data_IF_014149785599
#
_entry.id   IF_014149785599
#
_cell.length_a   1.000
_cell.length_b   1.000
_cell.length_c   1.000
_cell.angle_alpha   90.00
_cell.angle_beta   90.00
_cell.angle_gamma   90.00
#
_symmetry.space_group_name_H-M   'P 1'
#
loop_
_entity.id
_entity.type
_entity.pdbx_description
1 polymer ?
#
# COMPACT_ATOMS: atom_id res chain seq x y z
N UNK A 1 5.56 -21.73 -9.98
CA UNK A 1 5.97 -22.95 -9.08
C UNK A 1 5.23 -22.75 -7.84
N UNK A 2 5.08 -21.85 -6.86
CA UNK A 2 4.08 -21.79 -5.51
C UNK A 2 2.58 -21.33 -5.95
N UNK A 3 2.59 -20.61 -6.95
CA UNK A 3 0.88 -20.39 -7.41
C UNK A 3 0.05 -21.71 -8.20
N UNK A 4 1.25 -21.91 -8.54
CA UNK A 4 0.58 -23.48 -9.52
C UNK A 4 0.39 -24.67 -8.30
N UNK A 5 1.22 -24.64 -7.78
CA UNK A 5 1.66 -25.44 -6.43
C UNK A 5 0.11 -25.27 -5.49
N UNK A 6 -0.31 -24.19 -5.37
CA UNK A 6 -1.80 -23.57 -4.77
C UNK A 6 -3.07 -24.60 -5.27
N UNK A 7 -2.71 -23.71 -6.98
CA UNK A 7 -4.05 -24.67 -7.53
C UNK A 7 -4.07 -26.01 -8.00
N UNK A 8 -2.90 -26.46 -7.81
CA UNK A 8 -3.14 -27.42 -7.98
C UNK A 8 -3.60 -28.93 -6.54
N UNK A 9 -3.48 -28.13 -5.30
CA UNK A 9 -3.53 -28.53 -3.92
C UNK A 9 -5.08 -28.45 -3.74
N UNK A 10 -5.46 -27.16 -4.23
CA UNK A 10 -7.21 -27.15 -4.51
C UNK A 10 -8.32 -28.04 -5.32
N UNK A 11 -7.33 -28.02 -6.61
CA UNK A 11 -7.79 -28.94 -7.53
C UNK A 11 -7.87 -30.49 -7.04
N UNK A 12 -6.89 -31.11 -6.43
CA UNK A 12 -6.56 -32.62 -5.55
C UNK A 12 -7.90 -32.65 -4.66
N UNK A 13 -8.16 -31.65 -3.91
CA UNK A 13 -9.02 -31.40 -2.77
C UNK A 13 -10.19 -31.53 -3.49
N UNK A 14 -10.90 -30.78 -4.07
CA UNK A 14 -11.75 -31.20 -4.83
C UNK A 14 -12.44 -32.90 -5.38
N UNK A 15 -11.30 -33.22 -6.05
CA UNK A 15 -11.08 -34.52 -6.97
C UNK A 15 -11.19 -35.26 -5.53
N UNK A 16 -10.75 -35.15 -4.89
CA UNK A 16 -10.98 -36.43 -3.53
C UNK A 16 -12.33 -36.58 -2.61
N UNK A 17 -12.73 -35.41 -2.61
CA UNK A 17 -14.20 -34.53 -2.50
C UNK A 17 -15.29 -35.55 -3.52
N UNK A 18 -14.95 -35.51 -4.62
CA UNK A 18 -15.93 -36.28 -5.43
C UNK A 18 -15.59 -37.51 -6.04
N UNK A 19 -14.52 -38.15 -5.58
CA UNK A 19 -13.92 -39.23 -5.84
C UNK A 19 -13.94 -40.08 -4.66
N UNK A 20 -14.59 -39.81 -3.63
CA UNK A 20 -15.13 -40.88 -2.22
C UNK A 20 -16.68 -41.40 -2.40
N UNK A 21 -17.82 -40.39 -2.49
CA UNK A 21 -18.99 -40.75 -3.21
C UNK A 21 -19.14 -41.58 -4.36
N UNK A 22 -18.05 -41.91 -5.48
CA UNK A 22 -17.56 -42.65 -6.19
C UNK A 22 -17.27 -43.96 -6.32
N UNK A 23 -17.03 -44.07 -5.03
CA UNK A 23 -16.34 -45.73 -4.24
C UNK A 23 -14.93 -45.74 -5.12
N UNK A 24 -14.25 -44.27 -5.67
CA UNK A 24 -13.11 -44.75 -6.14
C UNK A 24 -12.04 -44.60 -5.17
N UNK A 25 -12.38 -44.11 -4.65
CA UNK A 25 -11.21 -43.80 -3.02
C UNK A 25 -11.91 -44.36 -2.37
N UNK A 26 -11.56 -45.67 -1.11
CA UNK A 26 -11.59 -45.69 0.66
C UNK A 26 -11.91 -44.74 1.53
N UNK A 27 -12.48 -45.33 2.61
CA UNK A 27 -12.55 -44.00 3.57
C UNK A 27 -10.99 -43.81 4.48
N UNK A 28 -10.28 -44.75 4.19
CA UNK A 28 -8.63 -44.24 5.08
C UNK A 28 -8.18 -43.30 4.03
N UNK A 29 -8.41 -44.01 2.33
CA UNK A 29 -7.32 -43.04 1.37
C UNK A 29 -7.92 -41.40 1.38
N UNK A 30 -9.30 -41.29 1.67
CA UNK A 30 -10.22 -40.19 1.82
C UNK A 30 -9.54 -39.71 2.91
N UNK A 31 -9.30 -40.23 4.19
CA UNK A 31 -9.23 -39.37 5.00
C UNK A 31 -7.43 -39.03 4.83
N UNK A 32 -6.85 -39.75 4.28
CA UNK A 32 -5.02 -39.29 4.33
C UNK A 32 -5.13 -38.59 3.15
N UNK A 33 -5.93 -38.63 2.05
CA UNK A 33 -5.45 -37.11 0.87
C UNK A 33 -6.52 -35.82 1.53
N UNK A 34 -7.50 -36.36 2.11
CA UNK A 34 -8.34 -35.18 2.78
C UNK A 34 -7.14 -34.17 3.83
N UNK A 35 -6.89 -34.66 4.59
CA UNK A 35 -5.93 -33.56 5.40
C UNK A 35 -4.90 -33.95 4.70
N UNK A 36 -3.66 -34.51 4.11
CA UNK A 36 -2.59 -34.00 3.34
C UNK A 36 -3.26 -32.48 2.01
N UNK A 37 -4.06 -32.48 1.78
CA UNK A 37 -4.87 -31.45 0.87
C UNK A 37 -5.13 -30.40 1.55
N UNK A 38 -5.67 -30.59 2.97
CA UNK A 38 -6.16 -29.37 3.86
C UNK A 38 -5.39 -28.36 4.07
N UNK A 39 -5.71 -27.23 3.78
CA UNK A 39 -4.75 -26.05 3.31
C UNK A 39 -4.52 -25.39 4.57
N UNK A 40 -2.77 -24.72 4.93
CA UNK A 40 -2.39 -24.86 6.54
C UNK A 40 -2.72 -23.41 6.70
N UNK A 41 -3.80 -23.11 6.14
CA UNK A 41 -4.02 -21.85 6.26
C UNK A 41 -5.59 -21.43 5.58
N UNK A 42 -6.82 -21.00 5.87
CA UNK A 42 -7.65 -20.05 5.26
C UNK A 42 -7.65 -18.76 4.81
N UNK A 43 -7.07 -19.68 3.45
CA UNK A 43 -6.64 -18.22 2.09
C UNK A 43 -7.62 -18.07 1.29
N UNK A 44 -7.99 -17.02 1.02
CA UNK A 44 -9.00 -16.43 0.35
C UNK A 44 -8.70 -16.88 -1.06
N UNK A 45 -9.60 -17.94 -2.11
CA UNK A 45 -8.96 -18.51 -3.27
C UNK A 45 -9.02 -17.70 -4.04
N UNK A 46 -8.30 -17.07 -4.29
CA UNK A 46 -7.75 -15.68 -5.68
C UNK A 46 -7.76 -16.18 -7.19
N UNK A 47 -7.40 -17.33 -7.20
CA UNK A 47 -7.74 -17.85 -8.72
C UNK A 47 -8.89 -18.16 -8.81
N UNK A 48 -10.37 -17.79 -7.81
CA UNK A 48 -11.95 -17.89 -8.29
C UNK A 48 -11.80 -16.49 -9.10
N UNK A 49 -11.01 -15.02 -8.99
CA UNK A 49 -11.74 -13.77 -9.44
C UNK A 49 -10.71 -13.60 -10.64
N UNK A 50 -11.27 -12.72 -11.62
CA UNK A 50 -10.71 -12.39 -12.78
C UNK A 50 -9.43 -11.57 -12.08
N UNK A 51 -8.61 -11.48 -13.23
CA UNK A 51 -7.03 -10.75 -13.38
C UNK A 51 -7.68 -9.21 -13.61
N UNK A 52 -6.72 -8.29 -12.26
CA UNK A 52 -7.00 -7.32 -12.28
C UNK A 52 -6.65 -6.32 -13.65
N UNK A 53 -7.89 -5.42 -14.28
CA UNK A 53 -7.92 -4.62 -15.01
C UNK A 53 -7.89 -3.67 -15.11
N UNK A 54 -7.58 -1.78 -15.04
CA UNK A 54 -7.88 -1.06 -15.23
C UNK A 54 -8.78 -0.32 -15.70
N UNK A 55 -8.98 -0.72 -16.96
CA UNK A 55 -9.39 -0.23 -17.84
C UNK A 55 -11.27 -0.73 -18.40
N UNK A 56 -11.48 -1.57 -17.34
CA UNK A 56 -12.82 -1.86 -17.05
C UNK A 56 -12.83 -1.10 -16.05
N UNK A 57 -12.44 -0.28 -14.68
CA UNK A 57 -13.11 0.47 -14.02
C UNK A 57 -13.42 1.92 -14.26
N UNK A 58 -14.29 2.26 -13.79
CA UNK A 58 -14.84 3.57 -14.32
C UNK A 58 -14.41 4.44 -12.91
N UNK A 59 -14.15 6.07 -13.69
CA UNK A 59 -13.34 7.38 -12.79
C UNK A 59 -13.82 7.17 -11.15
N UNK A 60 -15.28 6.77 -11.07
CA UNK A 60 -16.22 6.79 -9.72
C UNK A 60 -15.20 5.38 -8.76
N UNK A 61 -15.10 4.48 -9.72
CA UNK A 61 -14.63 3.29 -9.00
C UNK A 61 -13.24 3.28 -8.63
N UNK A 62 -12.38 4.43 -9.67
CA UNK A 62 -10.85 4.83 -9.41
C UNK A 62 -10.89 5.36 -8.02
N UNK A 63 -11.45 6.55 -8.16
CA UNK A 63 -11.73 7.68 -6.97
C UNK A 63 -12.04 7.17 -6.07
N UNK A 64 -13.02 5.91 -5.67
CA UNK A 64 -13.12 5.58 -4.49
C UNK A 64 -12.39 4.60 -4.31
N UNK A 65 -11.19 3.45 -5.26
CA UNK A 65 -10.46 2.76 -4.93
C UNK A 65 -8.73 3.33 -4.32
N UNK A 66 -8.69 4.39 -5.13
CA UNK A 66 -7.10 4.70 -5.12
C UNK A 66 -7.07 5.80 -4.71
N UNK A 67 -8.21 7.27 -5.32
CA UNK A 67 -8.70 8.33 -4.77
C UNK A 67 -7.54 9.31 -5.78
N UNK A 68 -7.66 8.60 -7.03
CA UNK A 68 -7.38 9.32 -8.62
C UNK A 68 -8.18 8.87 -9.68
N UNK A 69 -8.16 9.48 -10.86
CA UNK A 69 -8.94 8.93 -11.61
C UNK A 69 -8.07 8.45 -12.46
N UNK A 70 -8.64 7.49 -13.36
CA UNK A 70 -7.95 6.34 -14.54
C UNK A 70 -6.99 7.57 -15.02
N UNK A 71 -7.20 8.04 -15.60
CA UNK A 71 -6.15 8.96 -16.10
C UNK A 71 -5.14 9.27 -15.78
N UNK A 72 -5.41 9.72 -14.53
CA UNK A 72 -4.25 10.20 -13.73
C UNK A 72 -3.35 9.08 -13.41
N UNK A 73 -4.08 7.51 -12.46
CA UNK A 73 -2.61 6.38 -12.39
C UNK A 73 -1.86 6.49 -13.46
N UNK A 74 -2.18 6.44 -14.72
CA UNK A 74 -1.54 6.28 -15.84
C UNK A 74 -0.40 7.26 -15.88
N UNK A 75 -0.66 8.39 -16.07
CA UNK A 75 0.00 9.73 -16.07
C UNK A 75 1.18 9.86 -14.96
N UNK A 76 0.56 9.33 -13.51
CA UNK A 76 1.69 8.86 -12.12
C UNK A 76 2.69 7.85 -12.74
N UNK A 77 2.29 6.69 -13.31
CA UNK A 77 3.03 5.83 -13.93
C UNK A 77 4.50 6.47 -14.43
N UNK A 78 4.21 7.08 -15.37
CA UNK A 78 5.41 7.44 -16.18
C UNK A 78 6.11 8.88 -15.16
N UNK A 79 5.01 9.75 -14.72
CA UNK A 79 6.04 10.67 -13.69
C UNK A 79 6.74 9.92 -12.72
N UNK A 80 6.16 8.77 -12.12
CA UNK A 80 7.11 8.02 -10.96
C UNK A 80 8.39 7.24 -11.91
N UNK A 81 7.75 7.27 -12.88
CA UNK A 81 9.20 6.49 -13.81
C UNK A 81 9.00 5.13 -13.58
N UNK A 82 7.96 3.83 -13.47
CA UNK A 82 7.78 3.06 -12.69
C UNK A 82 8.24 1.82 -13.58
N UNK A 83 9.43 1.10 -13.57
CA UNK A 83 9.42 0.30 -14.86
C UNK A 83 8.56 -1.04 -14.96
N UNK A 84 8.09 -1.00 -16.18
CA UNK A 84 6.90 -1.87 -17.14
C UNK A 84 7.43 -3.35 -16.18
N UNK A 85 8.54 -4.09 -16.21
CA UNK A 85 8.92 -5.59 -16.29
C UNK A 85 9.61 -5.77 -14.81
N UNK A 86 9.64 -5.13 -14.01
CA UNK A 86 10.45 -5.01 -12.80
C UNK A 86 9.84 -6.18 -12.05
N UNK A 87 11.24 -7.02 -11.92
CA UNK A 87 10.91 -8.58 -10.97
C UNK A 87 11.20 -8.36 -9.42
N UNK A 88 10.21 -9.13 -8.98
CA UNK A 88 10.42 -9.48 -7.13
C UNK A 88 11.32 -9.91 -7.30
N UNK A 89 12.14 -10.10 -6.05
CA UNK A 89 13.04 -10.77 -5.61
C UNK A 89 13.15 -12.50 -6.05
N UNK A 90 11.98 -13.02 -5.81
CA UNK A 90 11.45 -14.60 -6.62
C UNK A 90 11.24 -14.51 -7.58
N UNK A 91 11.72 -13.73 -8.81
CA UNK A 91 11.43 -13.67 -10.14
C UNK A 91 9.53 -13.43 -10.63
N UNK A 92 8.78 -12.96 -9.84
CA UNK A 92 7.33 -12.47 -9.93
C UNK A 92 7.73 -11.13 -11.11
N UNK A 93 6.91 -11.43 -12.26
CA UNK A 93 6.94 -10.31 -12.69
C UNK A 93 5.64 -9.45 -12.16
N UNK A 94 5.48 -8.00 -12.57
CA UNK A 94 4.72 -7.11 -11.87
C UNK A 94 4.59 -6.01 -13.37
N UNK A 95 3.24 -5.97 -13.53
CA UNK A 95 3.14 -4.91 -14.18
C UNK A 95 2.79 -3.26 -13.89
N UNK A 96 3.10 -2.08 -14.25
CA UNK A 96 3.50 -1.30 -13.52
C UNK A 96 2.26 -0.36 -13.11
N UNK A 97 1.17 -0.78 -14.03
CA UNK A 97 -0.18 -0.05 -13.15
C UNK A 97 -0.86 -0.63 -12.63
N UNK A 98 -0.63 -2.42 -12.22
CA UNK A 98 -1.67 -2.96 -11.28
C UNK A 98 -0.51 -2.64 -10.31
N UNK A 99 0.69 -2.65 -10.16
CA UNK A 99 1.39 -2.35 -8.87
C UNK A 99 1.40 -1.18 -8.04
N UNK A 100 1.15 -0.28 -8.81
CA UNK A 100 1.17 1.31 -8.83
C UNK A 100 -0.48 1.48 -8.40
N UNK A 101 -1.61 0.83 -8.30
CA UNK A 101 -2.94 -0.20 -7.93
C UNK A 101 -3.10 -0.28 -6.67
N UNK A 102 -2.31 -1.39 -6.78
CA UNK A 102 -2.22 -2.33 -5.53
C UNK A 102 -1.66 -1.16 -4.06
N UNK A 103 -0.62 -0.51 -4.60
CA UNK A 103 0.07 0.08 -3.50
C UNK A 103 -0.75 1.25 -3.53
N UNK A 104 -1.46 2.47 -4.27
CA UNK A 104 -2.48 3.39 -4.11
C UNK A 104 -3.46 2.59 -3.32
N UNK A 105 -3.93 1.76 -3.34
CA UNK A 105 -5.27 0.79 -2.82
C UNK A 105 -4.86 0.75 -1.13
N UNK A 106 -3.51 0.69 -0.86
CA UNK A 106 -2.89 0.56 0.72
C UNK A 106 -2.97 2.32 1.35
N UNK A 107 -2.86 2.83 0.71
CA UNK A 107 -2.84 4.07 1.18
C UNK A 107 -3.91 5.27 1.11
N UNK A 108 -5.00 4.79 0.17
CA UNK A 108 -6.33 5.06 0.15
C UNK A 108 -7.48 5.02 1.40
N UNK A 109 -6.97 3.58 2.44
CA UNK A 109 -7.58 3.94 3.35
C UNK A 109 -7.03 2.59 4.21
N UNK A 110 -7.08 2.59 5.49
CA UNK A 110 -6.51 1.43 6.46
C UNK A 110 -7.00 -0.16 5.75
N UNK A 111 -6.49 -0.75 5.08
CA UNK A 111 -7.03 -2.31 4.99
C UNK A 111 -6.33 -3.35 5.40
N UNK A 112 -6.63 -4.79 4.82
CA UNK A 112 -5.52 -5.63 5.03
C UNK A 112 -5.34 -6.31 3.54
N UNK A 113 -4.27 -6.73 3.61
CA UNK A 113 -4.02 -7.87 2.40
C UNK A 113 -5.08 -8.48 1.78
N UNK A 114 -5.40 -9.08 2.62
CA UNK A 114 -7.03 -10.41 2.47
C UNK A 114 -7.92 -9.39 1.74
N UNK A 115 -8.44 -8.54 2.40
CA UNK A 115 -9.43 -7.88 1.78
C UNK A 115 -9.40 -6.61 0.55
N UNK A 116 -7.72 -6.93 -0.51
CA UNK A 116 -7.42 -6.67 -1.29
C UNK A 116 -7.54 -7.75 -2.56
N UNK A 117 -7.35 -9.06 -1.99
CA UNK A 117 -7.75 -10.38 -2.87
C UNK A 117 -8.80 -10.67 -4.27
N UNK A 118 -9.61 -10.09 -3.80
CA UNK A 118 -11.08 -10.13 -4.82
C UNK A 118 -10.71 -9.30 -5.75
N UNK A 119 -10.15 -8.21 -5.69
CA UNK A 119 -9.64 -7.51 -6.29
C UNK A 119 -8.88 -7.48 -7.55
N UNK A 120 -7.12 -7.75 -7.02
CA UNK A 120 -6.73 -8.42 -7.94
C UNK A 120 -6.05 -9.71 -8.31
N UNK A 121 -7.00 -10.67 -7.88
CA UNK A 121 -6.64 -11.82 -7.95
C UNK A 121 -5.46 -11.97 -7.22
N UNK A 122 -5.09 -11.59 -6.81
CA UNK A 122 -3.61 -12.12 -6.26
C UNK A 122 -3.81 -12.63 -4.65
N UNK A 123 -2.48 -13.68 -4.31
CA UNK A 123 -2.55 -14.38 -2.66
C UNK A 123 -1.65 -12.89 -2.17
N UNK A 124 -2.05 -12.61 -0.40
CA UNK A 124 -1.60 -11.91 0.41
C UNK A 124 -0.71 -11.54 0.04
N UNK A 125 0.66 -12.72 0.36
CA UNK A 125 2.53 -12.49 0.26
C UNK A 125 2.29 -11.70 -0.94
N UNK A 126 1.92 -12.20 -2.43
CA UNK A 126 2.13 -11.09 -3.48
C UNK A 126 1.82 -9.88 -3.22
N UNK A 127 0.67 -9.30 -3.11
CA UNK A 127 0.11 -8.20 -2.34
C UNK A 127 0.61 -7.06 -1.61
N UNK A 128 1.39 -8.00 -0.64
CA UNK A 128 2.64 -7.07 0.48
C UNK A 128 3.70 -6.92 -0.81
N UNK A 129 4.24 -8.30 -0.89
CA UNK A 129 5.86 -8.24 -1.92
C UNK A 129 5.50 -7.17 -3.38
N UNK A 130 4.23 -6.63 -4.27
CA UNK A 130 4.31 -5.59 -4.55
C UNK A 130 4.05 -4.40 -4.34
N UNK A 131 3.27 -4.35 -3.40
CA UNK A 131 3.25 -2.78 -2.77
C UNK A 131 4.45 -2.45 -2.00
N UNK A 132 5.88 -3.02 -1.52
CA UNK A 132 6.82 -2.88 -1.07
C UNK A 132 7.96 -2.67 -2.00
N UNK A 133 7.85 -3.38 -3.51
CA UNK A 133 8.16 -3.21 -4.43
C UNK A 133 7.99 -1.65 -4.87
N UNK A 134 7.04 -1.13 -5.06
CA UNK A 134 6.56 0.01 -5.58
C UNK A 134 7.09 1.21 -4.63
N UNK A 135 7.06 0.81 -3.25
CA UNK A 135 7.35 1.70 -2.10
C UNK A 135 8.72 2.09 -2.68
N UNK A 136 9.99 0.99 -2.79
CA UNK A 136 11.09 0.75 -2.57
C UNK A 136 11.80 1.66 -3.91
N UNK A 137 10.85 1.46 -4.84
CA UNK A 137 11.60 2.23 -6.49
C UNK A 137 11.00 3.46 -6.01
N UNK A 138 10.17 4.28 -5.20
CA UNK A 138 9.68 5.29 -5.56
C UNK A 138 10.55 5.87 -4.34
N UNK A 139 10.66 5.42 -3.22
CA UNK A 139 11.72 6.02 -2.27
C UNK A 139 13.45 5.54 -2.61
N UNK A 140 14.23 5.01 -3.75
CA UNK A 140 14.83 4.86 -3.92
C UNK A 140 15.05 6.16 -5.39
N UNK A 141 14.33 6.71 -5.87
CA UNK A 141 14.43 7.59 -6.92
C UNK A 141 13.84 8.95 -6.55
N UNK A 142 13.48 9.62 -5.36
CA UNK A 142 12.48 10.08 -5.17
C UNK A 142 12.15 10.98 -3.62
N UNK A 143 12.79 10.26 -3.00
CA UNK A 143 13.29 10.41 -1.69
C UNK A 143 13.70 12.05 -1.06
N UNK A 144 14.56 12.13 -2.10
CA UNK A 144 15.29 13.75 -2.12
C UNK A 144 14.32 14.09 -2.20
N UNK A 145 13.31 14.22 -2.43
CA UNK A 145 11.74 15.42 -2.79
C UNK A 145 11.28 15.28 -0.81
N UNK A 146 11.49 14.33 -0.28
CA UNK A 146 11.31 14.72 1.48
C UNK A 146 12.34 14.71 2.18
N UNK A 147 13.97 14.69 1.85
CA UNK A 147 14.99 14.68 2.81
C UNK A 147 15.59 16.32 2.89
N UNK A 148 14.70 16.85 1.30
CA UNK A 148 15.93 18.12 0.86
C UNK A 148 14.68 19.39 1.13
N UNK A 149 15.02 20.35 1.63
CA UNK A 149 14.37 21.55 1.28
C UNK A 149 15.11 22.15 -0.20
N UNK A 150 16.39 22.08 -0.31
CA UNK A 150 16.26 23.12 -1.58
C UNK A 150 15.48 22.20 -2.71
N UNK A 151 14.35 22.48 -2.85
CA UNK A 151 13.68 22.62 -4.03
C UNK A 151 12.79 23.88 -4.96
N UNK A 152 12.33 23.93 -6.14
CA UNK A 152 12.21 24.51 -6.34
C UNK A 152 10.83 25.51 -6.18
N UNK A 153 9.94 24.83 -5.39
CA UNK A 153 8.33 25.48 -5.03
C UNK A 153 9.40 26.11 -3.20
N UNK A 154 10.52 25.53 -2.68
CA UNK A 154 10.47 26.56 -1.18
C UNK A 154 11.80 27.48 -1.70
N UNK A 155 11.93 27.85 -2.46
CA UNK A 155 12.47 29.27 -3.37
C UNK A 155 12.58 30.05 -2.45
N UNK A 156 13.40 31.24 -1.81
CA UNK A 156 13.25 32.69 -1.53
C UNK A 156 11.98 33.31 -1.73
N UNK A 157 11.83 33.50 -3.16
CA UNK A 157 10.56 34.13 -3.63
C UNK A 157 9.15 33.64 -3.41
N UNK A 158 9.18 32.07 -2.99
CA UNK A 158 7.91 31.31 -2.64
C UNK A 158 8.04 31.87 -1.16
N UNK A 159 8.91 31.72 -0.19
CA UNK A 159 8.66 31.72 1.10
C UNK A 159 8.36 33.06 1.42
N UNK A 160 8.85 34.26 0.91
CA UNK A 160 8.37 35.56 0.78
C UNK A 160 7.13 35.89 1.06
N UNK A 161 6.71 35.26 -0.22
CA UNK A 161 5.32 34.96 -0.94
C UNK A 161 4.28 34.22 -0.11
N UNK A 162 4.51 33.59 0.58
CA UNK A 162 3.91 32.72 1.82
C UNK A 162 4.09 33.78 3.15
N UNK A 163 4.64 34.07 3.24
CA UNK A 163 4.98 34.78 4.38
C UNK A 163 4.43 36.00 4.73
N UNK A 164 4.10 37.07 3.13
CA UNK A 164 3.00 37.70 3.33
C UNK A 164 1.62 37.31 3.39
N UNK A 165 1.12 36.25 2.31
CA UNK A 165 -0.38 35.44 2.52
C UNK A 165 -0.75 35.24 3.99
N UNK A 166 0.46 34.87 5.08
CA UNK A 166 0.23 34.42 6.08
C UNK A 166 0.14 35.56 6.88
N UNK A 167 1.21 36.76 6.89
CA UNK A 167 0.51 38.10 7.95
C UNK A 167 -1.09 38.93 7.33
N UNK A 168 -1.00 38.74 6.04
CA UNK A 168 -2.04 39.14 5.55
C UNK A 168 -3.26 38.74 6.07
N UNK A 169 -3.49 37.30 6.31
CA UNK A 169 -4.41 36.69 6.85
C UNK A 169 -4.32 37.23 8.91
N UNK A 170 -3.95 37.41 9.23
CA UNK A 170 -3.73 37.94 10.45
C UNK A 170 -2.70 37.86 11.26
N UNK A 171 -1.57 36.80 11.09
CA UNK A 171 -0.43 36.15 11.70
C UNK A 171 0.30 37.00 12.30
N UNK A 172 0.56 37.06 13.46
CA UNK A 172 1.70 38.03 14.34
C UNK A 172 2.79 38.29 13.89
N UNK A 173 3.48 37.79 13.00
CA UNK A 173 5.07 37.05 12.34
C UNK A 173 4.47 37.55 10.91
N UNK A 174 5.74 38.83 10.83
CA UNK A 174 5.66 38.91 8.94
C UNK A 174 6.19 37.68 8.33
N UNK A 175 7.07 37.22 9.06
CA UNK A 175 8.12 36.49 8.55
C UNK A 175 8.05 34.58 8.36
N UNK A 176 6.70 34.19 8.99
CA UNK A 176 5.74 33.15 8.90
C UNK A 176 5.45 32.43 7.63
N UNK A 177 6.01 31.53 6.92
CA UNK A 177 6.12 30.94 5.65
C UNK A 177 5.18 29.40 5.71
N UNK A 178 4.89 28.89 6.88
CA UNK A 178 4.35 27.91 7.00
C UNK A 178 4.23 27.54 8.43
N UNK A 179 3.37 26.77 9.04
CA UNK A 179 2.93 26.10 10.14
C UNK A 179 3.35 24.68 10.51
N UNK A 180 4.08 24.47 12.00
CA UNK A 180 4.26 22.82 12.42
C UNK A 180 3.00 21.95 12.07
N UNK A 181 2.65 21.49 11.45
CA UNK A 181 1.90 19.97 11.16
C UNK A 181 2.41 18.51 11.80
N UNK A 182 1.68 18.35 13.02
CA UNK A 182 2.46 17.28 14.08
C UNK A 182 0.96 15.87 13.85
N UNK A 183 1.10 15.03 13.58
CA UNK A 183 0.46 13.91 13.67
C UNK A 183 1.23 12.48 14.74
N UNK A 184 0.47 12.51 15.74
CA UNK A 184 0.35 11.32 16.88
C UNK A 184 0.49 10.14 16.54
N UNK A 185 0.81 9.39 16.37
CA UNK A 185 0.94 8.01 16.31
C UNK A 185 0.51 6.97 17.40
N UNK A 186 -0.44 6.75 17.81
CA UNK A 186 -0.08 6.14 19.25
C UNK A 186 0.23 4.82 18.92
N UNK A 187 1.22 4.35 19.34
CA UNK A 187 1.74 2.36 19.50
C UNK A 187 1.16 2.23 20.85
N UNK A 188 1.73 0.34 21.05
CA UNK A 188 1.65 -0.21 22.01
C UNK A 188 2.68 -0.02 23.03
N UNK A 189 3.32 -0.12 24.44
CA UNK A 189 3.55 0.50 25.30
C UNK A 189 4.79 -0.80 24.98
N UNK A 190 5.97 0.09 24.65
CA UNK A 190 6.95 -0.35 23.85
C UNK A 190 7.72 -1.24 25.15
N UNK A 191 9.00 -2.35 24.88
CA UNK A 191 9.76 -2.82 26.40
C UNK A 191 10.84 -1.87 26.32
N UNK A 192 11.10 -1.02 25.32
CA UNK A 192 12.63 -0.21 25.49
C UNK A 192 12.42 1.45 24.96
N UNK A 193 13.10 2.51 24.96
CA UNK A 193 12.44 3.35 25.11
C UNK A 193 11.25 4.43 25.38
N UNK A 194 10.65 3.41 26.44
CA UNK A 194 9.11 4.22 26.88
C UNK A 194 9.24 5.27 27.29
N UNK A 195 10.12 6.18 27.52
CA UNK A 195 10.03 7.66 28.01
C UNK A 195 10.39 8.12 26.71
N UNK A 196 10.92 8.31 25.86
CA UNK A 196 11.12 8.72 24.74
C UNK A 196 10.13 8.67 23.75
N UNK A 197 9.42 7.49 23.71
CA UNK A 197 7.87 7.49 22.80
C UNK A 197 6.92 8.04 23.78
N UNK A 198 6.94 8.14 24.92
CA UNK A 198 5.74 8.60 25.98
C UNK A 198 5.72 10.40 25.52
N UNK A 199 4.21 10.29 24.93
CA UNK A 199 3.63 11.71 24.41
C UNK A 199 3.00 12.07 25.93
N UNK A 200 3.63 13.08 26.53
CA UNK A 200 2.91 13.39 27.87
C UNK A 200 1.88 14.36 27.90
N UNK A 201 1.28 14.98 26.65
CA UNK A 201 0.47 15.78 26.16
C UNK A 201 -0.78 14.74 26.02
N UNK A 202 -0.89 13.79 24.96
CA UNK A 202 -1.83 13.03 24.82
C UNK A 202 -1.71 11.68 25.87
N UNK A 203 -1.14 11.51 26.91
CA UNK A 203 -0.73 10.36 27.72
C UNK A 203 -0.39 9.00 27.01
N UNK A 204 0.00 8.82 26.21
CA UNK A 204 -0.18 7.54 24.99
C UNK A 204 1.61 7.39 24.89
N UNK A 205 1.92 6.09 24.43
CA UNK A 205 3.46 6.06 23.60
C UNK A 205 2.74 6.62 22.25
N UNK A 206 3.58 6.98 21.91
CA UNK A 206 3.13 7.24 20.69
C UNK A 206 4.88 7.47 19.78
N UNK A 207 4.18 7.67 17.91
CA UNK A 207 5.42 8.10 17.20
C UNK A 207 4.87 9.39 16.41
N UNK A 208 5.29 10.21 16.86
CA UNK A 208 5.19 11.93 16.30
C UNK A 208 5.93 12.20 14.70
N UNK A 209 4.99 12.03 14.24
CA UNK A 209 5.57 12.76 12.68
C UNK A 209 5.73 14.47 12.82
N UNK A 210 6.61 15.57 12.14
CA UNK A 210 6.41 16.38 12.25
C UNK A 210 6.92 16.91 10.59
N UNK A 211 6.30 18.45 10.26
CA UNK A 211 6.25 18.75 8.78
C UNK A 211 5.85 19.81 8.76
N UNK A 212 6.04 20.60 7.89
CA UNK A 212 5.25 22.31 7.89
C UNK A 212 4.51 22.20 6.64
N UNK A 213 3.08 22.67 7.03
CA UNK A 213 2.06 22.80 6.20
C UNK A 213 2.39 23.81 5.58
N UNK A 214 2.64 24.41 4.17
CA UNK A 214 2.59 25.62 3.52
C UNK A 214 1.63 26.03 3.03
N UNK A 215 1.50 27.22 2.96
CA UNK A 215 0.11 27.82 2.33
C UNK A 215 -0.37 27.53 0.43
N UNK A 216 1.17 26.78 0.04
CA UNK A 216 -0.10 26.38 -1.33
C UNK A 216 -0.39 25.09 -1.15
N UNK A 217 -0.63 24.08 -0.14
CA UNK A 217 -1.25 22.80 -0.08
C UNK A 217 -0.10 22.07 0.38
N UNK A 218 1.16 22.15 -0.11
CA UNK A 218 2.55 21.10 0.34
C UNK A 218 2.61 21.12 1.47
N UNK A 219 3.65 20.06 1.50
CA UNK A 219 4.06 19.91 3.13
C UNK A 219 5.36 19.19 2.77
N UNK A 220 6.20 20.50 3.42
CA UNK A 220 7.36 19.93 3.23
C UNK A 220 8.65 19.04 4.65
N UNK A 221 8.49 18.11 4.50
CA UNK A 221 8.98 17.08 5.30
C UNK A 221 10.24 17.66 5.79
N UNK A 222 10.43 17.07 7.18
CA UNK A 222 12.20 17.33 8.07
C UNK A 222 12.43 16.00 8.02
#
# INVERSE_FOLDING_TARGET
MKTDFIKFHSKCREITVFAHPLDAIDDEEFALLYDATKPKSHRVPFWRYQSFDIDKMTDDECLAEFRLFRNDIYNLVDILELPVDRKCYNGLKIDNIEGLCIFLKRFAYPCRYVDMVHRFARPEPQLCMISNQVLNIIHERWQNLLTDFDQGWLQPENLETFAAVIHRKGAALDNCWGFIDGTVRPVARPGRFQRMLYNGHKKVHAIKFQSVATPSGMIANL
#
